data_IF_773148825878
#
_entry.id   IF_773148825878
#
_cell.length_a   1.000
_cell.length_b   1.000
_cell.length_c   1.000
_cell.angle_alpha   90.00
_cell.angle_beta   90.00
_cell.angle_gamma   90.00
#
_symmetry.space_group_name_H-M   'P 1'
#
loop_
_entity.id
_entity.type
_entity.pdbx_description
1 polymer ?
#
# COMPACT_ATOMS: atom_id res chain seq x y z
N UNK A 1 3.02 0.36 26.52
CA UNK A 1 3.72 0.91 25.91
C UNK A 1 3.41 2.24 24.67
N UNK A 2 3.76 3.17 24.70
CA UNK A 2 2.29 4.35 23.59
C UNK A 2 2.80 4.24 22.19
N UNK A 3 1.63 3.87 21.71
CA UNK A 3 1.10 3.40 20.22
C UNK A 3 2.45 4.37 19.29
N UNK A 4 2.55 5.82 19.74
CA UNK A 4 3.27 6.37 18.72
C UNK A 4 4.51 5.31 18.84
N UNK A 5 5.21 5.04 19.81
CA UNK A 5 6.72 3.94 19.91
C UNK A 5 6.59 3.08 19.14
N UNK A 6 5.31 2.16 19.23
CA UNK A 6 5.01 0.69 18.57
C UNK A 6 5.07 0.92 16.70
N UNK A 7 4.80 2.32 16.30
CA UNK A 7 4.48 2.82 15.29
C UNK A 7 6.13 3.10 14.55
N UNK A 8 6.75 3.66 15.48
CA UNK A 8 8.27 4.15 15.66
C UNK A 8 9.20 2.92 15.39
N UNK A 9 9.12 2.28 16.28
CA UNK A 9 9.79 0.43 16.29
C UNK A 9 9.39 0.14 14.80
N UNK A 10 8.29 -0.34 14.59
CA UNK A 10 8.12 -0.96 13.25
C UNK A 10 8.54 -0.50 11.87
N UNK A 11 8.88 0.70 12.01
CA UNK A 11 9.11 1.71 10.82
C UNK A 11 10.81 1.24 10.65
N UNK A 12 11.34 0.97 11.77
CA UNK A 12 13.02 0.86 12.25
C UNK A 12 13.26 -0.33 11.62
N UNK A 13 12.34 -1.53 12.13
CA UNK A 13 12.57 -2.71 11.61
C UNK A 13 12.19 -3.07 10.02
N UNK A 14 11.22 -2.20 9.63
CA UNK A 14 10.97 -2.30 8.19
C UNK A 14 11.76 -1.64 6.99
N UNK A 15 12.49 -0.76 7.74
CA UNK A 15 13.82 -0.41 7.00
C UNK A 15 14.90 -1.20 7.27
N UNK A 16 14.89 -1.78 8.09
CA UNK A 16 15.95 -2.87 8.06
C UNK A 16 15.33 -4.55 7.05
N UNK A 17 14.56 -4.30 7.25
CA UNK A 17 13.56 -5.72 6.09
C UNK A 17 14.19 -5.69 4.71
N UNK A 18 13.84 -4.22 4.68
CA UNK A 18 14.00 -3.77 3.26
C UNK A 18 15.67 -3.71 2.76
N UNK A 19 16.55 -3.63 3.64
CA UNK A 19 18.05 -3.89 3.06
C UNK A 19 18.39 -5.29 3.60
N UNK A 20 17.72 -5.83 4.55
CA UNK A 20 17.50 -7.60 4.51
C UNK A 20 16.85 -8.58 2.74
N UNK A 21 16.07 -7.78 2.56
CA UNK A 21 15.50 -8.30 0.78
C UNK A 21 16.45 -8.18 -0.35
N UNK A 22 17.11 -6.51 -0.03
CA UNK A 22 17.95 -6.18 -1.36
C UNK A 22 19.10 -7.12 -0.85
N UNK A 23 19.50 -7.72 0.40
CA UNK A 23 20.72 -8.91 0.50
C UNK A 23 20.42 -10.08 -0.14
N UNK A 24 19.30 -10.71 0.21
CA UNK A 24 18.42 -11.67 -0.16
C UNK A 24 18.90 -11.57 -1.92
N UNK A 25 18.12 -10.78 -2.52
CA UNK A 25 18.28 -10.68 -3.96
C UNK A 25 19.31 -10.60 -4.15
N UNK A 26 20.30 -10.01 -3.85
CA UNK A 26 21.60 -10.17 -4.22
C UNK A 26 22.78 -11.65 -4.33
N UNK A 27 22.63 -12.52 -3.38
CA UNK A 27 22.88 -14.05 -2.82
C UNK A 27 22.65 -14.88 -3.67
N UNK A 28 20.90 -14.51 -3.80
CA UNK A 28 20.43 -15.75 -4.61
C UNK A 28 20.83 -15.44 -6.14
N UNK A 29 20.52 -14.15 -6.33
CA UNK A 29 21.36 -14.15 -7.74
C UNK A 29 22.37 -14.58 -8.04
N UNK A 30 23.60 -14.35 -7.10
CA UNK A 30 24.68 -14.75 -7.09
C UNK A 30 25.07 -16.51 -7.52
N UNK A 31 23.82 -16.81 -6.40
CA UNK A 31 24.42 -18.34 -5.78
C UNK A 31 23.68 -18.78 -7.25
N UNK A 32 22.60 -18.12 -8.09
CA UNK A 32 22.06 -19.11 -8.78
C UNK A 32 22.97 -18.69 -10.36
N UNK A 33 24.03 -17.40 -10.50
CA UNK A 33 24.73 -17.55 -11.29
C UNK A 33 26.23 -18.38 -11.07
N UNK A 34 26.33 -18.51 -9.81
CA UNK A 34 27.50 -20.04 -9.90
C UNK A 34 26.72 -21.29 -10.41
N UNK A 35 25.83 -21.32 -9.63
CA UNK A 35 25.32 -22.67 -10.58
C UNK A 35 24.85 -22.73 -12.06
N UNK A 36 24.57 -22.03 -12.64
CA UNK A 36 24.85 -21.80 -14.18
C UNK A 36 25.70 -21.58 -14.96
N UNK A 37 26.93 -21.04 -14.13
CA UNK A 37 28.52 -21.10 -14.72
C UNK A 37 28.95 -22.04 -14.13
N UNK A 38 28.60 -22.96 -13.34
CA UNK A 38 29.30 -24.57 -13.32
C UNK A 38 29.92 -25.01 -14.49
N UNK A 39 30.87 -25.77 -13.91
CA UNK A 39 32.01 -26.61 -15.16
C UNK A 39 32.54 -27.68 -14.68
N UNK A 40 32.93 -28.86 -14.82
CA UNK A 40 33.41 -30.03 -14.60
C UNK A 40 33.77 -30.27 -15.80
N UNK A 41 35.80 -30.58 -15.93
CA UNK A 41 35.96 -31.30 -17.25
C UNK A 41 35.80 -32.65 -17.58
N UNK A 42 35.10 -33.70 -16.41
CA UNK A 42 34.99 -35.14 -16.13
C UNK A 42 32.93 -35.44 -16.54
N UNK A 43 32.28 -34.10 -16.53
CA UNK A 43 31.19 -33.97 -16.59
C UNK A 43 30.86 -34.31 -18.58
N UNK A 44 29.87 -35.51 -19.03
CA UNK A 44 29.19 -34.96 -20.22
C UNK A 44 28.15 -33.45 -20.03
N UNK A 45 27.83 -33.29 -21.13
CA UNK A 45 26.57 -32.03 -21.16
C UNK A 45 25.51 -32.53 -20.30
N UNK A 46 25.11 -33.75 -20.47
CA UNK A 46 23.82 -34.18 -19.89
C UNK A 46 24.25 -34.21 -18.54
N UNK A 47 25.35 -34.35 -17.95
CA UNK A 47 26.09 -34.61 -16.22
C UNK A 47 25.91 -33.32 -16.01
N UNK A 48 27.00 -32.39 -16.68
CA UNK A 48 26.28 -30.64 -16.07
C UNK A 48 25.47 -30.04 -16.17
N UNK A 49 24.23 -30.55 -17.08
CA UNK A 49 22.78 -30.03 -17.36
C UNK A 49 22.26 -30.37 -15.75
N UNK A 50 22.35 -31.93 -15.56
CA UNK A 50 22.19 -32.18 -14.16
C UNK A 50 22.44 -31.44 -13.00
N UNK A 51 23.69 -31.05 -12.67
CA UNK A 51 24.33 -30.67 -11.96
C UNK A 51 24.44 -29.09 -11.64
N UNK A 52 23.88 -28.53 -12.79
CA UNK A 52 23.57 -26.88 -12.90
C UNK A 52 22.30 -27.35 -12.18
N UNK A 53 21.34 -27.38 -12.63
CA UNK A 53 19.53 -27.82 -11.79
C UNK A 53 20.12 -28.34 -10.48
N UNK A 54 20.49 -28.80 -9.94
CA UNK A 54 20.64 -29.47 -8.49
C UNK A 54 21.60 -28.71 -7.60
N UNK A 55 22.72 -27.82 -7.81
CA UNK A 55 23.26 -26.23 -7.29
C UNK A 55 21.99 -25.44 -7.58
N UNK A 56 21.10 -24.82 -8.21
CA UNK A 56 20.40 -23.96 -8.46
C UNK A 56 18.95 -24.48 -7.60
N UNK A 57 18.48 -25.61 -7.58
CA UNK A 57 17.63 -26.33 -6.54
C UNK A 57 18.36 -25.84 -5.20
N UNK A 58 19.64 -26.27 -4.97
CA UNK A 58 19.94 -26.03 -3.45
C UNK A 58 20.13 -24.53 -3.17
N UNK A 59 20.51 -24.21 -4.26
CA UNK A 59 20.65 -22.08 -3.86
C UNK A 59 19.03 -21.74 -3.59
N UNK A 60 17.92 -22.18 -4.36
CA UNK A 60 16.83 -21.59 -4.04
C UNK A 60 16.35 -22.15 -2.60
N UNK A 61 16.53 -23.68 -2.08
CA UNK A 61 16.13 -23.65 -0.97
C UNK A 61 16.57 -23.23 0.46
N UNK A 62 18.23 -22.80 0.22
CA UNK A 62 18.94 -21.93 1.32
C UNK A 62 18.13 -20.54 1.27
N UNK A 63 17.36 -19.82 -0.03
CA UNK A 63 17.15 -18.75 0.73
C UNK A 63 15.63 -18.70 0.94
N UNK A 64 14.55 -19.81 0.56
CA UNK A 64 13.61 -19.67 1.22
C UNK A 64 12.90 -19.45 2.47
N UNK A 65 13.51 -19.86 3.51
CA UNK A 65 13.31 -19.58 4.33
C UNK A 65 13.33 -18.11 5.22
N UNK A 66 14.33 -17.37 4.45
CA UNK A 66 15.00 -15.99 4.81
C UNK A 66 13.58 -15.26 3.97
N UNK A 67 13.42 -15.40 2.66
CA UNK A 67 12.36 -14.91 2.40
C UNK A 67 10.65 -15.09 2.94
N UNK A 68 10.45 -16.07 2.96
CA UNK A 68 9.17 -16.41 4.24
C UNK A 68 9.36 -15.23 5.10
N UNK A 69 10.25 -15.54 6.49
CA UNK A 69 10.70 -14.71 7.62
C UNK A 69 10.46 -13.21 7.08
N UNK A 70 11.10 -12.92 5.84
CA UNK A 70 11.02 -11.45 5.85
C UNK A 70 9.60 -11.05 5.26
N UNK A 71 8.50 -11.92 4.47
CA UNK A 71 7.35 -11.80 4.27
C UNK A 71 6.07 -11.43 5.43
N UNK A 72 6.87 -12.23 6.46
CA UNK A 72 5.74 -12.43 7.45
C UNK A 72 6.57 -10.91 8.63
N UNK A 73 7.85 -10.72 8.69
CA UNK A 73 7.74 -9.16 9.27
C UNK A 73 7.31 -8.43 8.57
N UNK A 74 6.91 -8.30 7.40
CA UNK A 74 6.91 -6.91 6.73
C UNK A 74 5.25 -7.25 7.02
N UNK A 75 4.33 -8.07 7.15
CA UNK A 75 3.14 -8.31 7.26
C UNK A 75 2.60 -7.50 8.92
N UNK A 76 3.46 -8.34 9.39
CA UNK A 76 3.53 -8.53 10.96
C UNK A 76 3.29 -6.80 11.20
N UNK A 77 4.74 -5.85 10.90
CA UNK A 77 4.81 -4.95 11.38
C UNK A 77 3.95 -3.75 10.75
N UNK A 78 3.12 -3.85 9.40
CA UNK A 78 2.20 -3.29 8.89
C UNK A 78 0.61 -3.48 9.68
N UNK A 79 0.37 -4.14 10.11
CA UNK A 79 -0.67 -4.82 11.03
C UNK A 79 -0.30 -4.03 12.35
N UNK A 80 0.73 -3.71 12.96
CA UNK A 80 0.87 -2.85 14.38
C UNK A 80 0.93 -1.82 13.85
N UNK A 81 1.36 -1.47 12.83
CA UNK A 81 1.29 0.26 12.48
C UNK A 81 -0.16 0.67 12.32
N UNK A 82 -1.27 -0.33 11.42
CA UNK A 82 -2.34 0.00 10.82
C UNK A 82 -3.30 -0.20 12.41
N UNK A 83 -2.46 -1.23 13.61
CA UNK A 83 -3.92 -1.10 14.64
C UNK A 83 -3.42 0.35 15.32
N UNK A 84 -2.51 0.72 15.54
CA UNK A 84 -1.22 1.82 16.12
C UNK A 84 -2.37 3.26 15.73
N UNK A 85 -2.52 3.19 14.19
CA UNK A 85 -3.53 4.82 13.74
C UNK A 85 -4.50 5.01 13.94
N UNK A 86 -4.94 2.95 13.32
CA UNK A 86 -6.91 3.35 14.07
C UNK A 86 -7.17 3.15 15.31
N UNK A 87 -6.21 2.94 16.74
CA UNK A 87 -6.13 3.23 17.63
C UNK A 87 -6.08 4.42 18.25
N UNK A 88 -5.21 5.62 17.88
CA UNK A 88 -4.57 6.77 17.66
C UNK A 88 -5.87 7.59 17.35
N UNK A 89 -6.65 7.48 16.28
CA UNK A 89 -7.68 8.14 15.63
C UNK A 89 -8.69 9.01 16.51
N UNK A 90 -8.60 9.94 16.32
CA UNK A 90 -10.02 10.52 16.79
C UNK A 90 -11.24 10.06 16.45
N UNK A 91 -12.03 9.63 17.52
CA UNK A 91 -13.47 8.70 17.41
C UNK A 91 -14.47 9.73 17.18
N UNK A 92 -15.43 9.36 16.15
CA UNK A 92 -16.79 9.82 16.96
C UNK A 92 -17.46 8.92 17.76
N UNK A 93 -18.37 9.97 18.75
CA UNK A 93 -18.87 9.38 20.19
C UNK A 93 -19.78 8.59 19.61
N UNK A 94 -20.16 7.60 20.79
CA UNK A 94 -20.33 6.43 20.89
C UNK A 94 -21.80 6.64 20.75
N UNK A 95 -22.26 7.57 21.40
CA UNK A 95 -23.61 8.34 21.85
C UNK A 95 -24.74 8.32 19.90
N UNK A 96 -25.62 8.56 20.10
CA UNK A 96 -26.98 8.57 19.34
C UNK A 96 -26.10 9.95 18.67
N UNK A 97 -26.09 10.97 19.98
CA UNK A 97 -26.42 12.37 19.25
C UNK A 97 -25.17 12.34 18.72
N UNK A 98 -23.79 11.95 18.91
CA UNK A 98 -22.83 12.24 18.10
C UNK A 98 -23.13 11.82 17.14
N UNK A 99 -23.59 10.85 17.01
CA UNK A 99 -23.58 9.78 15.59
C UNK A 99 -24.65 11.42 14.80
N UNK A 100 -25.47 11.35 15.18
CA UNK A 100 -25.96 12.53 14.33
C UNK A 100 -25.83 13.94 14.47
N UNK A 101 -24.63 14.37 15.00
CA UNK A 101 -23.70 15.36 14.91
C UNK A 101 -23.35 14.96 13.60
N UNK A 102 -22.52 13.78 13.35
CA UNK A 102 -21.72 13.57 12.25
C UNK A 102 -22.58 13.59 10.99
N UNK A 103 -23.48 12.96 11.03
CA UNK A 103 -24.31 12.35 10.13
C UNK A 103 -24.77 14.19 9.52
N UNK A 104 -25.10 15.42 10.16
CA UNK A 104 -25.48 16.42 10.02
C UNK A 104 -23.97 16.78 9.15
N UNK A 105 -23.21 16.78 9.63
CA UNK A 105 -21.35 17.76 9.22
C UNK A 105 -21.63 17.16 8.01
N UNK A 106 -21.44 15.56 7.72
CA UNK A 106 -21.94 14.57 6.51
C UNK A 106 -22.92 15.54 5.09
N UNK A 107 -24.28 15.59 5.55
CA UNK A 107 -25.18 16.25 5.29
C UNK A 107 -24.87 17.65 4.12
N UNK A 108 -23.90 18.38 5.35
CA UNK A 108 -23.22 19.97 4.96
C UNK A 108 -22.56 19.51 3.61
N UNK A 109 -21.60 18.46 4.31
CA UNK A 109 -20.30 17.92 2.80
C UNK A 109 -21.20 17.54 1.43
N UNK A 110 -21.94 16.87 1.96
CA UNK A 110 -22.64 16.18 0.58
C UNK A 110 -22.97 17.46 -0.90
N UNK A 111 -23.61 18.57 0.22
CA UNK A 111 -24.59 19.52 -0.71
C UNK A 111 -23.31 20.89 -0.53
N UNK A 112 -22.18 20.69 -0.33
CA UNK A 112 -20.94 21.70 -0.89
C UNK A 112 -20.62 20.60 -1.90
N UNK A 113 -20.21 19.55 -1.96
CA UNK A 113 -20.10 18.72 -3.38
C UNK A 113 -20.71 18.74 -4.10
N UNK A 114 -22.19 18.42 -4.19
CA UNK A 114 -23.39 18.89 -4.92
C UNK A 114 -23.54 19.93 -5.82
N UNK A 115 -23.12 21.49 -5.34
CA UNK A 115 -22.70 22.34 -5.47
C UNK A 115 -21.35 22.89 -6.58
N UNK A 116 -20.82 21.41 -6.36
CA UNK A 116 -19.46 21.63 -7.83
C UNK A 116 -18.30 22.08 -6.77
N UNK A 117 -18.14 22.12 -5.31
CA UNK A 117 -16.89 22.19 -4.74
C UNK A 117 -16.52 20.57 -4.85
N UNK A 118 -14.53 21.07 -4.42
CA UNK A 118 -14.50 19.59 -4.91
C UNK A 118 -13.90 19.27 -3.47
N UNK A 119 -13.96 17.68 -3.22
CA UNK A 119 -13.45 17.24 -2.19
C UNK A 119 -12.52 17.56 -1.08
N UNK A 120 -11.59 18.02 -1.97
CA UNK A 120 -9.67 18.49 -1.70
C UNK A 120 -10.02 19.60 -1.10
N UNK A 121 -11.26 20.80 -1.58
CA UNK A 121 -11.45 21.91 -0.60
C UNK A 121 -12.24 21.46 0.62
N UNK A 122 -13.19 21.12 0.41
CA UNK A 122 -14.21 20.70 1.23
C UNK A 122 -13.34 20.33 2.68
N UNK A 123 -12.05 18.85 2.48
CA UNK A 123 -11.35 18.64 3.55
C UNK A 123 -10.35 19.13 3.70
N UNK A 124 -10.00 20.52 2.91
CA UNK A 124 -8.54 21.19 3.42
C UNK A 124 -8.93 22.63 4.40
N UNK A 125 -10.59 22.57 4.79
CA UNK A 125 -11.01 23.03 5.39
C UNK A 125 -11.90 22.47 6.89
N UNK A 126 -12.09 21.60 6.36
CA UNK A 126 -12.41 20.23 7.52
C UNK A 126 -12.35 20.72 9.21
N UNK A 127 -13.03 20.57 9.71
CA UNK A 127 -13.00 20.69 11.33
C UNK A 127 -12.71 19.47 11.58
N UNK A 128 -12.87 19.09 12.82
CA UNK A 128 -12.22 16.94 13.38
C UNK A 128 -13.60 16.18 12.86
N UNK A 129 -14.68 16.96 13.25
CA UNK A 129 -15.61 16.34 13.46
C UNK A 129 -16.08 16.11 11.84
N UNK A 130 -15.84 17.04 11.01
CA UNK A 130 -16.68 17.14 9.28
C UNK A 130 -15.38 16.32 8.59
N UNK A 131 -13.92 16.32 9.07
CA UNK A 131 -12.96 14.98 8.44
C UNK A 131 -13.44 13.65 8.56
N UNK A 132 -13.98 13.85 10.21
CA UNK A 132 -14.38 12.28 10.69
C UNK A 132 -15.68 11.84 9.83
N UNK A 133 -16.49 12.90 9.67
CA UNK A 133 -17.77 12.10 9.06
C UNK A 133 -17.35 11.87 7.50
N UNK A 134 -16.18 13.15 6.52
CA UNK A 134 -16.02 11.58 5.53
C UNK A 134 -15.81 10.94 5.40
N UNK A 135 -14.79 10.78 6.34
CA UNK A 135 -14.31 9.53 6.61
C UNK A 135 -15.05 8.21 6.37
N UNK A 136 -16.04 8.87 7.15
CA UNK A 136 -17.01 7.41 7.48
C UNK A 136 -18.13 7.27 6.36
N UNK A 137 -18.43 8.29 5.47
CA UNK A 137 -19.76 7.98 5.00
C UNK A 137 -19.07 8.60 3.10
N UNK A 138 -17.99 9.44 3.46
CA UNK A 138 -17.67 8.98 1.95
C UNK A 138 -17.17 8.31 0.66
N UNK A 139 -16.32 7.02 1.65
CA UNK A 139 -16.13 5.95 0.61
C UNK A 139 -17.42 5.03 -0.04
N UNK A 140 -18.47 4.49 0.80
CA UNK A 140 -19.59 4.61 0.61
C UNK A 140 -20.31 5.80 -0.65
N UNK A 141 -20.33 6.86 -0.69
CA UNK A 141 -21.00 8.08 -1.23
C UNK A 141 -20.16 7.37 -2.84
N UNK A 142 -18.73 7.71 -2.56
CA UNK A 142 -17.82 8.00 -3.76
C UNK A 142 -18.22 6.80 -4.39
N UNK A 143 -17.87 5.48 -4.06
CA UNK A 143 -18.27 3.99 -4.50
C UNK A 143 -19.70 4.26 -5.41
N UNK A 144 -20.46 4.59 -4.77
CA UNK A 144 -21.98 4.80 -5.35
C UNK A 144 -21.98 5.52 -6.54
N UNK A 145 -21.64 7.15 -6.62
CA UNK A 145 -21.28 7.75 -7.18
C UNK A 145 -20.78 7.08 -9.14
N UNK A 146 -19.56 6.44 -8.71
CA UNK A 146 -18.97 5.48 -10.02
C UNK A 146 -20.15 5.28 -10.63
N UNK A 147 -20.93 4.09 -10.15
CA UNK A 147 -22.03 3.20 -10.14
C UNK A 147 -22.97 4.11 -11.19
N UNK A 148 -23.16 5.11 -11.01
CA UNK A 148 -24.25 6.75 -11.35
C UNK A 148 -23.56 6.50 -13.06
N UNK A 149 -22.18 7.04 -13.25
CA UNK A 149 -21.92 7.65 -14.77
C UNK A 149 -21.13 6.34 -15.62
N UNK A 150 -21.61 4.93 -15.18
CA UNK A 150 -21.36 3.82 -16.40
C UNK A 150 -22.24 4.36 -17.07
N UNK A 151 -22.79 4.65 -18.50
CA UNK A 151 -23.92 4.64 -19.35
C UNK A 151 -24.35 3.45 -19.47
N UNK A 152 -25.74 3.02 -19.55
CA UNK A 152 -26.69 1.96 -20.02
C UNK A 152 -25.95 1.22 -20.87
N UNK A 153 -24.83 0.20 -20.87
CA UNK A 153 -24.50 -0.17 -22.02
C UNK A 153 -22.69 -0.69 -22.01
N UNK A 154 -22.24 0.34 -21.43
CA UNK A 154 -20.81 -0.05 -21.72
C UNK A 154 -20.16 -0.88 -20.55
N UNK A 155 -19.54 -2.15 -20.51
CA UNK A 155 -19.39 -3.14 -19.32
C UNK A 155 -18.17 -2.12 -18.04
N UNK A 156 -18.69 -2.62 -17.22
CA UNK A 156 -18.13 -2.52 -16.06
C UNK A 156 -16.53 -1.76 -15.69
N UNK A 157 -16.11 -2.24 -16.72
CA UNK A 157 -14.59 -2.47 -17.35
C UNK A 157 -13.59 -1.02 -17.33
N UNK A 158 -14.83 -0.33 -17.46
CA UNK A 158 -13.93 1.21 -18.15
C UNK A 158 -14.55 2.16 -16.95
N UNK A 159 -14.97 2.23 -16.11
CA UNK A 159 -14.97 3.37 -15.54
C UNK A 159 -13.78 2.92 -14.08
N UNK A 160 -12.90 4.32 -14.32
CA UNK A 160 -11.84 4.38 -13.39
C UNK A 160 -12.42 4.08 -11.98
N UNK A 161 -11.46 3.41 -11.09
CA UNK A 161 -11.69 3.13 -9.70
C UNK A 161 -11.49 4.40 -8.85
N UNK A 162 -12.27 4.38 -7.98
CA UNK A 162 -12.18 5.71 -7.14
C UNK A 162 -11.58 5.69 -6.54
N UNK A 163 -10.29 6.58 -6.24
CA UNK A 163 -8.90 6.66 -5.31
C UNK A 163 -9.46 6.87 -3.51
N UNK A 164 -10.38 5.67 -3.09
CA UNK A 164 -10.64 5.77 -1.64
C UNK A 164 -9.51 5.66 -0.67
N UNK A 165 -9.07 4.90 -1.08
CA UNK A 165 -7.12 4.77 -0.46
C UNK A 165 -6.54 6.15 -0.39
N UNK A 166 -6.31 6.89 -1.31
CA UNK A 166 -6.10 8.32 -1.15
C UNK A 166 -7.61 9.25 -0.70
N UNK A 167 -8.50 8.84 -0.49
CA UNK A 167 -9.21 9.84 0.26
C UNK A 167 -8.93 9.91 2.17
N UNK A 168 -8.83 7.93 2.43
CA UNK A 168 -8.88 8.44 3.42
C UNK A 168 -7.78 8.74 3.88
N UNK A 169 -6.31 8.62 3.69
CA UNK A 169 -5.19 9.18 3.27
C UNK A 169 -5.30 10.51 3.72
N UNK A 170 -5.69 11.05 3.45
CA UNK A 170 -6.27 12.75 3.17
C UNK A 170 -6.66 13.11 4.05
N UNK A 171 -7.93 11.93 4.67
CA UNK A 171 -8.46 12.42 5.86
C UNK A 171 -7.51 12.20 7.20
N UNK A 172 -6.82 11.19 7.29
CA UNK A 172 -6.21 11.65 8.14
C UNK A 172 -5.13 12.54 8.50
N UNK A 173 -4.46 13.25 7.35
CA UNK A 173 -3.70 13.81 7.32
C UNK A 173 -4.40 14.98 7.92
N UNK A 174 -5.44 15.48 7.34
CA UNK A 174 -6.36 16.28 7.96
C UNK A 174 -6.54 16.35 9.89
N UNK A 175 -6.55 15.10 9.99
CA UNK A 175 -6.68 14.94 11.44
C UNK A 175 -5.98 15.23 12.03
N UNK A 176 -4.33 14.38 11.51
CA UNK A 176 -3.32 14.57 12.38
C UNK A 176 -2.83 16.79 12.28
N UNK A 177 -2.94 17.01 11.08
CA UNK A 177 -3.16 18.30 11.58
C UNK A 177 -3.49 19.26 12.48
N UNK A 178 -4.57 18.83 13.21
CA UNK A 178 -5.35 18.98 14.38
C UNK A 178 -4.70 18.25 15.55
N UNK A 179 -3.99 17.25 15.59
CA UNK A 179 -3.88 16.52 16.89
C UNK A 179 -2.21 15.91 16.69
N UNK A 180 -1.43 16.78 17.18
CA UNK A 180 -0.12 16.41 17.47
C UNK A 180 0.27 15.06 17.64
N UNK A 181 -0.70 14.38 19.01
CA UNK A 181 0.17 12.82 19.35
C UNK A 181 -0.82 11.80 17.74
N UNK A 182 -1.51 12.31 16.88
CA UNK A 182 -1.76 11.45 15.89
C UNK A 182 -0.83 11.54 14.74
N UNK A 183 -0.81 13.12 14.98
CA UNK A 183 0.33 13.39 13.34
C UNK A 183 1.80 12.50 13.53
N UNK A 184 2.18 12.00 14.61
CA UNK A 184 3.34 11.47 15.01
C UNK A 184 2.91 9.68 14.34
N UNK A 185 1.41 9.57 14.89
CA UNK A 185 1.70 8.28 14.27
C UNK A 185 1.34 7.96 12.75
N UNK A 186 0.34 8.82 12.13
CA UNK A 186 0.34 9.06 10.71
C UNK A 186 1.24 9.25 10.16
N UNK A 187 2.34 9.88 10.60
CA UNK A 187 3.95 10.11 9.39
C UNK A 187 4.67 8.99 9.40
N UNK A 188 4.54 7.99 10.75
CA UNK A 188 5.16 6.43 10.83
C UNK A 188 4.29 6.06 10.18
N UNK A 189 2.64 5.80 10.31
CA UNK A 189 2.07 4.95 9.17
C UNK A 189 2.52 5.36 7.64
N UNK A 190 2.69 6.40 6.98
CA UNK A 190 3.10 6.50 5.70
C UNK A 190 4.43 6.18 5.16
N UNK A 191 5.22 5.93 5.95
CA UNK A 191 6.67 5.58 6.18
C UNK A 191 6.91 4.16 6.15
N UNK A 192 5.95 3.48 6.70
CA UNK A 192 6.00 2.01 6.62
C UNK A 192 4.68 1.83 5.66
N UNK A 193 3.75 2.01 5.31
CA UNK A 193 3.18 2.15 3.89
C UNK A 193 3.86 2.06 2.91
N UNK A 194 4.56 3.35 2.82
CA UNK A 194 5.71 3.29 1.60
C UNK A 194 6.41 2.31 1.76
N UNK A 195 7.41 1.63 2.49
CA UNK A 195 8.64 0.49 2.36
C UNK A 195 7.69 -0.55 1.73
N UNK A 196 6.23 -0.77 2.92
CA UNK A 196 5.83 -2.37 2.23
C UNK A 196 5.15 -2.23 1.15
N UNK A 197 4.72 -1.26 0.62
CA UNK A 197 3.93 -1.27 -0.87
C UNK A 197 5.46 -1.29 -1.44
N UNK A 198 6.98 -0.95 -1.42
CA UNK A 198 8.02 -0.96 -2.05
C UNK A 198 8.24 -2.65 -2.20
N UNK A 199 8.22 -2.85 -1.18
CA UNK A 199 8.71 -4.37 -0.94
C UNK A 199 8.07 -5.48 -1.69
N UNK A 200 6.37 -5.76 -1.70
CA UNK A 200 5.80 -6.19 -2.34
C UNK A 200 6.08 -6.96 -3.93
N UNK A 201 6.17 -6.10 -4.72
CA UNK A 201 7.18 -6.61 -6.13
C UNK A 201 8.41 -7.06 -6.04
N UNK A 202 8.87 -6.49 -5.13
CA UNK A 202 10.63 -6.97 -5.30
C UNK A 202 10.51 -8.73 -4.19
N UNK A 203 9.54 -8.79 -3.43
CA UNK A 203 8.69 -10.24 -2.93
C UNK A 203 8.50 -11.06 -3.91
N UNK A 204 7.41 -10.65 -4.84
CA UNK A 204 6.88 -11.35 -5.75
C UNK A 204 8.09 -11.78 -6.27
N UNK A 205 8.65 -11.45 -7.13
CA UNK A 205 10.28 -11.01 -7.75
C UNK A 205 10.89 -12.06 -7.42
N UNK A 206 11.03 -12.08 -5.94
CA UNK A 206 11.89 -13.10 -5.46
C UNK A 206 11.57 -14.73 -5.43
N UNK A 207 10.22 -14.90 -4.83
CA UNK A 207 9.66 -15.31 -4.82
C UNK A 207 9.21 -16.61 -5.88
N UNK A 208 9.24 -15.73 -7.09
CA UNK A 208 9.00 -16.44 -8.82
C UNK A 208 10.64 -16.86 -9.12
N UNK A 209 11.50 -16.31 -8.90
CA UNK A 209 12.80 -16.73 -9.17
C UNK A 209 13.28 -18.07 -8.47
N UNK A 210 13.11 -17.91 -7.28
CA UNK A 210 12.97 -19.68 -6.16
C UNK A 210 12.05 -20.46 -6.88
N UNK A 211 11.04 -20.32 -7.34
CA UNK A 211 10.41 -21.08 -7.90
C UNK A 211 10.49 -21.52 -9.40
N UNK A 212 11.66 -21.23 -9.76
CA UNK A 212 12.41 -21.02 -11.10
C UNK A 212 11.49 -20.75 -12.20
N UNK A 213 10.90 -19.86 -11.95
CA UNK A 213 9.64 -19.05 -12.74
C UNK A 213 10.55 -17.91 -14.10
N UNK A 214 9.95 -17.67 -14.69
CA UNK A 214 10.11 -16.49 -15.32
C UNK A 214 10.21 -15.37 -14.35
N UNK A 215 11.50 -14.27 -14.66
CA UNK A 215 11.34 -13.23 -14.05
C UNK A 215 12.32 -11.97 -14.27
N UNK A 216 11.54 -10.80 -14.16
CA UNK A 216 12.15 -9.72 -14.73
C UNK A 216 12.43 -8.68 -13.42
N UNK A 217 13.88 -8.46 -13.01
CA UNK A 217 14.47 -7.94 -12.11
C UNK A 217 14.02 -6.32 -12.29
N UNK A 218 13.87 -5.73 -13.50
CA UNK A 218 13.94 -4.46 -14.04
C UNK A 218 12.76 -4.31 -13.73
N UNK A 219 11.34 -4.95 -13.75
CA UNK A 219 9.96 -4.82 -14.14
C UNK A 219 9.48 -4.59 -12.59
N UNK A 220 10.38 -5.71 -11.47
CA UNK A 220 10.15 -5.61 -10.11
C UNK A 220 10.38 -4.54 -9.47
N UNK A 221 11.60 -3.69 -9.84
CA UNK A 221 12.06 -2.43 -9.37
C UNK A 221 11.17 -1.17 -9.88
N UNK A 222 10.77 -1.37 -10.99
CA UNK A 222 9.65 -0.18 -11.74
C UNK A 222 8.77 0.17 -11.07
N UNK A 223 8.27 -1.58 -10.73
CA UNK A 223 6.78 -1.68 -10.17
C UNK A 223 6.70 -1.05 -8.40
N UNK A 224 8.04 -1.83 -7.42
CA UNK A 224 8.27 -1.56 -6.41
C UNK A 224 8.50 0.20 -6.63
N UNK A 225 9.11 0.87 -7.39
CA UNK A 225 9.16 2.81 -7.21
C UNK A 225 7.59 2.89 -7.64
N UNK A 226 6.91 2.47 -8.26
CA UNK A 226 5.62 3.29 -8.89
C UNK A 226 4.45 2.62 -7.50
N UNK A 227 4.40 1.46 -6.79
CA UNK A 227 4.18 1.68 -5.44
C UNK A 227 4.36 2.52 -4.69
N UNK A 228 5.61 2.41 -3.99
CA UNK A 228 5.64 3.66 -3.34
C UNK A 228 5.51 5.16 -3.78
N UNK A 229 5.14 5.15 -4.92
CA UNK A 229 4.93 6.62 -5.09
C UNK A 229 3.24 6.47 -5.23
N UNK A 230 2.76 5.19 -5.05
CA UNK A 230 1.11 5.68 -5.13
C UNK A 230 0.88 5.10 -3.21
N UNK A 231 1.61 4.48 -2.30
CA UNK A 231 1.19 4.23 -1.71
C UNK A 231 1.14 6.15 -0.92
N UNK A 232 2.15 6.72 -0.91
CA UNK A 232 2.42 8.07 -0.32
C UNK A 232 1.43 9.01 -1.36
N UNK A 233 0.82 8.57 -2.43
CA UNK A 233 -0.53 9.87 -3.25
C UNK A 233 -1.32 10.26 -2.26
N UNK A 234 -1.06 11.96 -2.27
CA UNK A 234 -2.42 12.07 -1.36
C UNK A 234 -3.63 12.11 -2.67
N UNK A 235 -5.24 12.42 -2.39
CA UNK A 235 -6.46 11.98 -2.87
C UNK A 235 -6.41 13.05 -4.35
N UNK A 236 -6.42 12.64 -5.48
CA UNK A 236 -6.89 13.34 -6.89
C UNK A 236 -8.27 12.72 -6.89
N UNK A 237 -9.07 13.58 -7.26
CA UNK A 237 -10.80 13.54 -7.34
C UNK A 237 -10.61 13.74 -9.39
N UNK A 238 -11.57 12.29 -9.28
CA UNK A 238 -11.48 12.25 -10.76
C UNK A 238 -11.67 13.69 -11.49
N UNK A 239 -11.70 13.69 -12.77
CA UNK A 239 -11.91 14.74 -13.50
C UNK A 239 -13.51 14.50 -14.08
N UNK A 240 -14.61 15.94 -13.70
CA UNK A 240 -15.55 16.16 -13.82
C UNK A 240 -15.67 15.77 -15.23
N UNK A 241 -17.03 14.75 -15.18
CA UNK A 241 -17.47 14.56 -16.85
C UNK A 241 -17.49 15.77 -17.05
N UNK A 242 -16.97 16.28 -18.04
CA UNK A 242 -16.96 17.78 -19.43
C UNK A 242 -18.89 17.62 -19.21
N UNK A 243 -19.15 19.19 -18.82
CA UNK A 243 -20.39 19.53 -18.55
C UNK A 243 -20.65 19.22 -20.60
N UNK A 244 -21.43 17.96 -20.90
CA UNK A 244 -21.85 18.38 -22.13
C UNK A 244 -23.18 19.54 -22.53
N UNK A 245 -22.62 20.45 -23.10
CA UNK A 245 -23.44 22.09 -23.29
C UNK A 245 -24.35 20.67 -24.30
N UNK A 246 -25.45 20.73 -24.51
CA UNK A 246 -26.79 20.44 -25.29
C UNK A 246 -26.95 22.06 -25.82
#
# INVERSE_FOLDING_TARGET
MPLSHAAQTARVRLAQVRGQLTEVARQLNEDLGAANSYRDDYLSQAGLDAKRRELAGEARDRHQDSLEKLARAISYDVSIVRESVNSSRPAIGSDAAALMRSQMKWDQVRMRLQSGMPMTRVLATADTETALAIREWAPAWLEAQSYEVAPNGSGLADVPAVDVDGLLRSVDDRLAAQSVDFAEVVKASRQVEEIAAAAEPTLGYLTQRLSGGPSDGLAAAIASHSAAARATRPFVEPPQPAEVTA
#
